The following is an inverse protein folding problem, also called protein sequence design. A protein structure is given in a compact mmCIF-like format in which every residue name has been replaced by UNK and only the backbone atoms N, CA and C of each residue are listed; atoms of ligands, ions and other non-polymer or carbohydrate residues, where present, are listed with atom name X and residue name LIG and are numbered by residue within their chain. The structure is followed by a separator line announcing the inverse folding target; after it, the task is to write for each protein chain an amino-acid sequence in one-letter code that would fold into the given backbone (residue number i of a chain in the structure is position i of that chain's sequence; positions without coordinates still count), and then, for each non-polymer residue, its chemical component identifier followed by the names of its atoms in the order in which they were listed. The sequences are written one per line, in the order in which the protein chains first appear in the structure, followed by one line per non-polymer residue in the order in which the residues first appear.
data_IF_424602215816
#
_entry.id   IF_424602215816
#
_cell.length_a   1.000
_cell.length_b   1.000
_cell.length_c   1.000
_cell.angle_alpha   90.00
_cell.angle_beta   90.00
_cell.angle_gamma   90.00
#
_symmetry.space_group_name_H-M   'P 1'
#
loop_
_entity.id
_entity.type
_entity.pdbx_description
1 polymer ?
#
# COMPACT_ATOMS: atom_id res chain seq x y z
N UNK A 1 -19.13 37.28 25.80
CA UNK A 1 -18.13 36.32 24.99
C UNK A 1 -18.30 35.12 25.20
N UNK A 2 -18.65 34.36 25.02
CA UNK A 2 -18.77 32.82 26.17
C UNK A 2 -19.70 31.82 25.08
N UNK A 3 -20.71 32.07 24.44
CA UNK A 3 -21.32 31.05 23.54
C UNK A 3 -20.78 30.68 22.41
N UNK A 4 -20.43 31.72 21.67
CA UNK A 4 -19.75 32.30 20.38
C UNK A 4 -18.08 31.19 20.52
N UNK A 5 -17.47 31.19 21.32
CA UNK A 5 -16.28 30.65 21.50
C UNK A 5 -16.22 29.17 21.82
N UNK A 6 -17.39 28.43 22.75
CA UNK A 6 -17.82 27.40 23.16
C UNK A 6 -18.12 26.56 21.91
N UNK A 7 -19.01 27.51 20.68
CA UNK A 7 -19.87 26.45 19.59
C UNK A 7 -18.36 26.15 18.55
N UNK A 8 -17.58 27.51 18.54
CA UNK A 8 -16.42 27.03 17.88
C UNK A 8 -15.24 26.20 18.20
N UNK A 9 -15.40 25.79 19.62
CA UNK A 9 -14.44 24.90 20.20
C UNK A 9 -15.21 23.63 19.99
N UNK A 10 -16.83 23.02 20.23
CA UNK A 10 -17.00 21.98 19.83
C UNK A 10 -16.78 21.27 18.74
N UNK A 11 -16.78 22.47 17.26
CA UNK A 11 -16.94 22.21 16.13
C UNK A 11 -15.23 21.79 15.80
N UNK A 12 -14.31 22.73 15.78
CA UNK A 12 -13.31 22.18 15.93
C UNK A 12 -12.36 21.04 16.40
N UNK A 13 -13.16 20.78 17.72
CA UNK A 13 -12.76 19.11 18.29
C UNK A 13 -13.71 18.10 17.43
N UNK A 14 -14.83 18.20 17.15
CA UNK A 14 -15.30 17.17 16.54
C UNK A 14 -14.92 17.00 14.95
N UNK A 15 -14.73 18.02 14.20
CA UNK A 15 -13.42 17.75 12.98
C UNK A 15 -12.23 17.47 13.11
N UNK A 16 -11.29 18.02 14.35
CA UNK A 16 -10.23 16.93 14.65
C UNK A 16 -10.50 15.68 15.00
N UNK A 17 -11.63 15.15 15.47
CA UNK A 17 -12.16 13.68 16.05
C UNK A 17 -12.28 13.01 14.83
N UNK A 18 -13.31 13.70 13.74
CA UNK A 18 -13.52 12.91 12.38
C UNK A 18 -12.71 13.04 11.49
N UNK A 19 -11.50 13.66 11.50
CA UNK A 19 -10.75 13.71 10.53
C UNK A 19 -9.23 12.68 10.75
N UNK A 20 -8.89 12.55 12.61
CA UNK A 20 -8.55 11.27 12.91
C UNK A 20 -9.00 9.93 12.40
N UNK A 21 -10.07 9.59 13.02
CA UNK A 21 -11.04 8.67 12.78
C UNK A 21 -11.13 7.82 11.36
N UNK A 22 -11.02 8.74 10.20
CA UNK A 22 -11.10 9.31 8.91
C UNK A 22 -9.58 8.31 8.51
N UNK A 23 -8.68 8.99 8.96
CA UNK A 23 -6.99 8.50 8.24
C UNK A 23 -6.81 7.62 9.07
N UNK A 24 -7.13 7.34 10.19
CA UNK A 24 -7.10 5.62 11.29
C UNK A 24 -8.08 4.37 10.12
N UNK A 25 -8.64 4.86 9.61
CA UNK A 25 -9.62 3.91 8.46
C UNK A 25 -8.87 3.92 7.18
N UNK A 26 -8.09 4.70 6.90
CA UNK A 26 -7.37 4.46 5.56
C UNK A 26 -6.62 4.05 5.55
N UNK A 27 -5.48 3.72 6.77
CA UNK A 27 -4.27 3.48 7.06
C UNK A 27 -4.52 1.43 7.35
N UNK A 28 -6.01 1.75 8.00
CA UNK A 28 -6.53 0.03 8.45
C UNK A 28 -6.76 -0.37 7.04
N UNK A 29 -7.41 0.37 6.20
CA UNK A 29 -7.63 -0.49 5.11
C UNK A 29 -6.38 -0.97 3.79
N UNK A 30 -5.40 -0.05 4.26
CA UNK A 30 -4.42 -0.11 3.27
C UNK A 30 -3.65 -1.20 3.70
N UNK A 31 -3.31 -1.27 5.35
CA UNK A 31 -2.63 -2.74 5.87
C UNK A 31 -3.41 -3.71 5.86
N UNK A 32 -4.88 -3.77 5.88
CA UNK A 32 -5.86 -5.12 5.01
C UNK A 32 -5.43 -5.37 3.36
N UNK A 33 -5.74 -4.19 2.63
CA UNK A 33 -5.23 -4.51 1.08
C UNK A 33 -3.68 -4.72 0.75
N UNK A 34 -2.87 -4.46 1.66
CA UNK A 34 -1.58 -5.10 1.46
C UNK A 34 -0.72 -6.32 2.19
N UNK A 35 -1.98 -6.49 2.96
CA UNK A 35 -1.64 -8.31 3.69
C UNK A 35 -2.75 -9.29 2.60
N UNK A 36 -3.59 -8.57 1.98
CA UNK A 36 -4.26 -9.36 0.60
C UNK A 36 -3.09 -9.85 -0.20
N UNK A 37 -2.81 -8.94 -0.55
CA UNK A 37 -1.51 -8.39 -2.19
C UNK A 37 -0.25 -9.21 -1.30
N UNK A 38 -0.24 -9.61 -0.06
CA UNK A 38 1.33 -10.57 0.09
C UNK A 38 0.71 -12.01 0.32
N UNK A 39 -0.59 -12.50 0.43
CA UNK A 39 -1.28 -13.62 0.61
C UNK A 39 -1.87 -14.45 -1.08
N UNK A 40 -1.83 -13.19 -1.59
CA UNK A 40 -2.02 -13.70 -3.01
C UNK A 40 -0.96 -13.72 -3.92
N UNK A 41 0.39 -13.03 -3.62
CA UNK A 41 1.30 -12.82 -4.08
C UNK A 41 2.06 -14.62 -3.77
N UNK A 42 2.34 -15.11 -2.21
CA UNK A 42 2.43 -15.81 -1.55
C UNK A 42 2.19 -17.23 -2.43
N UNK A 43 0.05 -16.92 -2.54
CA UNK A 43 -0.44 -18.55 -3.28
C UNK A 43 0.17 -18.71 -5.02
N UNK A 44 0.26 -17.60 -5.38
CA UNK A 44 1.34 -17.82 -7.27
C UNK A 44 2.48 -18.27 -6.67
N UNK A 45 3.06 -17.80 -5.65
CA UNK A 45 4.62 -18.04 -5.80
C UNK A 45 4.86 -19.21 -5.57
N UNK A 46 4.10 -20.28 -4.80
CA UNK A 46 3.65 -21.50 -4.20
C UNK A 46 3.12 -22.55 -6.04
N UNK A 47 1.83 -21.71 -6.32
CA UNK A 47 1.63 -22.47 -7.21
C UNK A 47 2.69 -22.17 -8.67
N UNK A 48 3.44 -21.29 -8.70
CA UNK A 48 4.61 -21.47 -9.72
C UNK A 48 5.31 -22.52 -9.37
N UNK A 49 6.10 -22.74 -8.44
CA UNK A 49 7.25 -23.63 -7.71
C UNK A 49 6.60 -24.88 -8.27
N UNK A 50 5.68 -25.27 -7.36
CA UNK A 50 4.73 -26.89 -7.35
C UNK A 50 4.56 -26.80 -8.78
N UNK A 51 4.54 -26.02 -9.83
CA UNK A 51 4.28 -26.66 -11.22
C UNK A 51 2.65 -26.72 -11.53
N UNK A 52 1.88 -25.94 -10.72
CA UNK A 52 0.63 -25.37 -10.79
C UNK A 52 -0.16 -25.83 -12.17
N UNK A 53 -1.07 -25.95 -13.15
CA UNK A 53 -1.54 -25.72 -14.30
C UNK A 53 -1.85 -24.14 -14.48
N UNK A 54 -2.67 -23.61 -13.91
CA UNK A 54 -2.72 -22.30 -13.92
C UNK A 54 -1.43 -21.56 -13.58
N UNK A 55 -0.28 -21.22 -13.13
CA UNK A 55 0.68 -20.20 -13.06
C UNK A 55 1.37 -21.02 -14.28
N UNK A 56 1.45 -21.88 -14.87
CA UNK A 56 2.28 -22.32 -16.39
C UNK A 56 1.27 -21.30 -17.34
N UNK A 57 0.18 -21.53 -17.51
CA UNK A 57 -0.59 -20.72 -18.37
C UNK A 57 -0.54 -19.04 -18.35
N UNK A 58 -0.47 -18.63 -16.87
CA UNK A 58 -0.18 -17.39 -17.07
C UNK A 58 1.12 -16.95 -16.98
N UNK A 59 2.05 -17.50 -16.86
CA UNK A 59 3.81 -17.06 -16.52
C UNK A 59 4.77 -17.67 -17.70
N UNK A 60 4.27 -19.04 -17.77
CA UNK A 60 5.28 -19.46 -19.30
C UNK A 60 4.98 -19.96 -20.86
N UNK A 61 3.54 -19.59 -20.68
CA UNK A 61 3.15 -20.01 -21.89
C UNK A 61 3.59 -18.70 -22.85
N UNK A 62 3.93 -19.32 -24.19
CA UNK A 62 3.90 -18.36 -25.59
C UNK A 62 2.90 -16.69 -25.44
N UNK A 63 2.07 -17.22 -24.90
CA UNK A 63 0.93 -15.88 -24.67
C UNK A 63 0.91 -15.41 -23.00
N UNK A 64 2.42 -15.45 -22.07
CA UNK A 64 2.36 -15.28 -20.61
C UNK A 64 2.53 -13.82 -20.93
N UNK A 65 3.61 -13.07 -21.75
CA UNK A 65 3.80 -11.70 -21.94
C UNK A 65 2.40 -10.72 -22.09
N UNK A 66 1.08 -11.04 -22.90
CA UNK A 66 0.12 -10.77 -23.20
C UNK A 66 -0.65 -10.87 -22.12
N UNK A 67 -0.63 -11.99 -21.40
CA UNK A 67 -1.35 -11.50 -19.87
C UNK A 67 -0.90 -10.84 -18.63
N UNK A 68 0.19 -10.66 -19.00
CA UNK A 68 1.25 -9.91 -17.84
C UNK A 68 0.95 -8.77 -18.25
N UNK A 69 1.04 -7.75 -19.42
CA UNK A 69 0.74 -6.44 -19.85
C UNK A 69 -1.04 -6.27 -19.76
N UNK A 70 -1.84 -7.07 -19.95
CA UNK A 70 -3.14 -7.24 -20.17
C UNK A 70 -3.27 -6.96 -18.41
N UNK A 71 -2.62 -7.69 -17.42
CA UNK A 71 -3.02 -7.18 -15.67
C UNK A 71 -2.19 -6.00 -15.38
N UNK A 72 -1.35 -5.67 -16.21
CA UNK A 72 -0.36 -4.37 -15.60
C UNK A 72 -1.73 -2.86 -16.09
N UNK A 73 -2.43 -3.46 -17.47
CA UNK A 73 -3.01 -2.32 -18.12
C UNK A 73 -4.67 -2.52 -17.27
N UNK A 74 -4.60 -3.49 -17.14
CA UNK A 74 -6.28 -3.40 -15.85
C UNK A 74 -6.24 -2.90 -14.63
N UNK A 75 -4.81 -2.76 -13.92
CA UNK A 75 -4.30 -1.75 -12.94
C UNK A 75 -4.54 -0.78 -13.21
N UNK A 76 -4.16 -0.10 -14.24
CA UNK A 76 -3.88 0.83 -14.49
C UNK A 76 -6.08 1.72 -14.75
N UNK A 77 -6.34 1.07 -15.59
CA UNK A 77 -8.02 0.93 -16.16
C UNK A 77 -8.66 1.52 -14.70
N UNK A 78 -8.67 0.46 -13.81
CA UNK A 78 -8.92 -0.21 -12.67
C UNK A 78 -8.79 1.23 -11.80
N UNK A 79 -7.66 1.66 -11.56
CA UNK A 79 -6.94 3.00 -10.52
C UNK A 79 -7.62 4.11 -11.35
N UNK A 80 -7.82 4.48 -12.14
CA UNK A 80 -8.27 5.73 -13.23
C UNK A 80 -10.30 5.55 -13.20
N UNK A 81 -10.24 4.94 -13.21
CA UNK A 81 -11.98 4.35 -13.18
C UNK A 81 -12.37 4.60 -11.67
N UNK A 82 -11.27 4.30 -10.53
CA UNK A 82 -11.53 4.51 -9.46
C UNK A 82 -11.66 6.07 -9.00
N UNK A 83 -10.72 6.43 -9.58
CA UNK A 83 -10.48 7.68 -9.31
C UNK A 83 -11.65 9.04 -9.96
N UNK A 84 -12.00 8.32 -10.66
CA UNK A 84 -13.34 8.78 -11.47
C UNK A 84 -14.43 8.47 -11.03
N UNK A 85 -15.14 7.43 -10.55
CA UNK A 85 -15.84 6.81 -9.73
C UNK A 85 -16.42 7.56 -8.27
N UNK A 86 -14.92 7.75 -7.93
CA UNK A 86 -15.06 7.67 -6.29
C UNK A 86 -15.83 9.07 -6.18
N UNK A 87 -16.72 10.15 -6.71
CA UNK A 87 -17.64 10.93 -6.63
C UNK A 87 -19.15 10.42 -6.81
N UNK A 88 -19.46 9.23 -7.23
CA UNK A 88 -20.87 8.90 -7.78
C UNK A 88 -20.81 7.02 -7.16
N UNK A 89 -20.06 6.73 -6.42
CA UNK A 89 -20.13 5.35 -5.78
C UNK A 89 -20.22 5.49 -4.64
N UNK A 90 -21.01 4.90 -4.31
CA UNK A 90 -20.90 4.49 -2.31
C UNK A 90 -19.64 3.92 -1.85
N UNK A 91 -19.07 4.22 -0.23
CA UNK A 91 -18.25 3.95 0.62
C UNK A 91 -17.86 2.47 -0.08
N UNK A 92 -18.87 1.59 0.27
CA UNK A 92 -18.42 0.12 0.08
C UNK A 92 -17.96 -0.53 -1.08
N UNK A 93 -18.69 0.14 -2.40
CA UNK A 93 -17.96 -0.39 -3.47
C UNK A 93 -16.66 0.02 -3.85
N UNK A 94 -16.09 1.34 -3.34
CA UNK A 94 -15.24 1.57 -3.61
C UNK A 94 -13.99 0.81 -3.03
N UNK A 95 -14.32 0.54 -1.25
CA UNK A 95 -13.59 -0.30 -0.91
C UNK A 95 -13.43 -1.78 -1.57
N UNK A 96 -14.91 -2.30 -1.93
CA UNK A 96 -14.45 -3.54 -2.57
C UNK A 96 -13.71 -3.85 -4.09
N UNK A 97 -13.44 -1.96 -4.83
CA UNK A 97 -12.77 -2.30 -5.91
C UNK A 97 -11.53 -2.33 -5.09
N UNK A 98 -11.38 -1.25 -4.51
CA UNK A 98 -9.85 -1.52 -3.93
C UNK A 98 -9.21 -2.91 -3.27
N UNK A 99 -10.27 -3.74 -2.64
CA UNK A 99 -9.54 -5.33 -2.40
C UNK A 99 -9.18 -5.84 -3.75
N UNK A 100 -10.13 -5.75 -4.48
CA UNK A 100 -9.87 -6.55 -5.70
C UNK A 100 -8.96 -6.00 -6.63
N UNK A 101 -8.49 -4.37 -6.77
CA UNK A 101 -7.19 -4.06 -7.11
C UNK A 101 -5.70 -4.74 -6.38
N UNK A 102 -5.92 -4.27 -5.05
CA UNK A 102 -5.10 -5.37 -3.90
C UNK A 102 -4.69 -6.58 -4.42
N UNK A 103 -5.96 -7.69 -4.64
CA UNK A 103 -5.66 -8.93 -5.10
C UNK A 103 -5.33 -8.56 -6.36
N UNK A 104 -5.57 -8.32 -7.14
CA UNK A 104 -5.13 -8.18 -9.16
C UNK A 104 -3.49 -7.97 -8.90
N UNK A 105 -2.97 -6.94 -8.00
CA UNK A 105 -1.77 -6.46 -7.47
C UNK A 105 -0.52 -7.43 -6.88
N UNK A 106 -1.22 -8.07 -6.22
CA UNK A 106 -0.96 -9.34 -5.47
C UNK A 106 -0.91 -10.58 -6.59
N UNK A 107 -1.69 -10.40 -7.46
CA UNK A 107 -0.87 -11.71 -8.45
C UNK A 107 0.13 -11.34 -9.28
N UNK A 108 0.17 -9.91 -9.66
CA UNK A 108 1.36 -9.51 -10.71
C UNK A 108 2.83 -9.74 -9.71
N UNK A 109 2.59 -9.45 -8.34
CA UNK A 109 4.06 -9.32 -7.41
C UNK A 109 4.42 -10.98 -7.20
N UNK A 110 3.16 -12.10 -7.23
CA UNK A 110 3.78 -13.51 -7.05
C UNK A 110 5.00 -13.68 -7.71
N UNK A 111 5.43 -13.31 -9.12
CA UNK A 111 6.75 -13.67 -9.87
C UNK A 111 7.92 -12.76 -8.98
N UNK A 112 8.11 -11.83 -8.44
CA UNK A 112 9.11 -11.36 -8.04
C UNK A 112 9.72 -12.27 -6.85
N UNK A 113 9.67 -13.04 -6.36
CA UNK A 113 10.52 -13.98 -5.96
C UNK A 113 11.05 -15.19 -6.21
N UNK A 114 10.50 -15.46 -7.67
CA UNK A 114 11.44 -16.00 -8.41
C UNK A 114 12.93 -15.20 -9.21
N UNK A 115 12.68 -13.66 -9.13
CA UNK A 115 14.34 -13.88 -9.44
C UNK A 115 14.82 -12.85 -8.42
N UNK A 116 13.89 -12.98 -7.13
CA UNK A 116 15.00 -12.16 -5.61
C UNK A 116 14.43 -13.01 -4.55
N UNK A 117 15.22 -12.98 -3.54
CA UNK A 117 15.38 -14.14 -2.35
C UNK A 117 13.82 -14.00 -2.07
N UNK A 118 13.37 -15.08 -1.86
CA UNK A 118 11.96 -15.35 -0.98
C UNK A 118 12.18 -14.31 0.48
N UNK A 119 12.77 -14.70 1.11
CA UNK A 119 13.03 -14.10 2.76
C UNK A 119 12.74 -12.55 1.97
N UNK A 120 13.38 -11.86 0.94
CA UNK A 120 13.58 -10.54 1.51
C UNK A 120 12.24 -10.25 1.03
N UNK A 121 11.71 -10.33 -0.10
CA UNK A 121 10.36 -10.31 -0.96
C UNK A 121 9.41 -10.06 0.04
N UNK A 122 9.03 -11.18 1.14
CA UNK A 122 8.30 -10.95 1.94
C UNK A 122 8.42 -10.73 3.24
N UNK A 123 9.52 -10.09 3.59
CA UNK A 123 10.15 -9.73 4.56
C UNK A 123 9.84 -8.07 4.26
N UNK A 124 9.68 -7.53 2.90
CA UNK A 124 9.29 -6.30 2.75
C UNK A 124 7.69 -5.96 2.71
N UNK A 125 7.04 -6.96 2.48
CA UNK A 125 5.14 -7.12 2.68
C UNK A 125 4.97 -6.72 3.85
N UNK A 126 5.98 -7.55 4.77
CA UNK A 126 5.16 -7.73 6.18
C UNK A 126 5.93 -6.46 7.07
N UNK A 127 7.73 -5.50 6.60
CA UNK A 127 7.83 -4.86 6.88
C UNK A 127 6.69 -3.86 6.54
N UNK A 128 5.98 -3.38 5.31
CA UNK A 128 5.43 -2.23 4.68
C UNK A 128 3.74 -2.66 5.17
N UNK A 129 2.79 -3.86 5.68
CA UNK A 129 1.94 -3.80 6.66
C UNK A 129 2.31 -3.27 8.34
N UNK A 130 3.05 -4.28 8.21
CA UNK A 130 3.25 -3.13 10.10
C UNK A 130 3.65 -2.03 9.92
N UNK A 131 4.11 -1.17 9.05
CA UNK A 131 3.89 0.21 9.27
C UNK A 131 2.42 0.84 8.40
N UNK A 132 2.09 -0.20 7.81
CA UNK A 132 0.63 0.69 7.81
C UNK A 132 -0.34 0.44 8.79
N UNK A 133 -0.27 -0.60 9.90
CA UNK A 133 -0.96 -1.13 11.11
C UNK A 133 -0.50 0.11 11.92
N UNK A 134 0.65 0.06 11.89
CA UNK A 134 1.41 1.13 13.11
C UNK A 134 0.59 2.23 13.34
N UNK A 135 1.06 3.20 11.75
CA UNK A 135 0.31 4.36 11.42
C UNK A 135 -1.46 4.69 11.93
N UNK A 136 -2.00 3.23 11.57
CA UNK A 136 -3.31 3.05 12.00
C UNK A 136 -3.32 3.00 13.68
N UNK A 137 -2.63 2.43 13.83
CA UNK A 137 -2.63 2.29 16.01
C UNK A 137 -2.36 3.63 16.32
N UNK A 138 -1.55 4.69 16.29
CA UNK A 138 -1.03 5.53 16.43
C UNK A 138 -1.94 6.62 15.97
N UNK A 139 -2.63 6.32 14.64
CA UNK A 139 -3.51 7.44 14.74
C UNK A 139 -4.86 7.49 15.15
N UNK A 140 -5.09 6.66 15.92
CA UNK A 140 -6.32 6.17 16.70
C UNK A 140 -6.37 6.28 17.99
N UNK A 141 -4.38 5.79 18.52
CA UNK A 141 -4.40 5.92 20.24
C UNK A 141 -3.83 7.48 20.69
N UNK A 142 -2.94 7.95 19.46
CA UNK A 142 -2.41 9.10 20.11
C UNK A 142 -2.70 10.61 19.62
N UNK A 143 -2.45 11.23 20.23
CA UNK A 143 -3.05 12.60 20.03
C UNK A 143 -2.14 13.75 19.88
N UNK A 144 -0.90 13.29 19.60
CA UNK A 144 0.37 13.60 18.54
C UNK A 144 0.44 14.69 17.67
N UNK A 145 0.56 16.04 18.20
CA UNK A 145 0.75 17.10 17.01
C UNK A 145 1.99 16.62 16.08
N UNK A 146 2.03 15.71 14.85
CA UNK A 146 3.24 15.09 13.93
C UNK A 146 3.58 16.65 13.32
N UNK A 147 2.65 17.45 13.17
CA UNK A 147 3.17 18.90 12.32
C UNK A 147 4.63 19.37 13.13
N UNK A 148 5.28 19.36 14.15
CA UNK A 148 6.37 19.83 14.44
C UNK A 148 7.17 18.95 14.29
N UNK A 149 7.34 17.12 13.87
CA UNK A 149 8.07 16.55 13.31
C UNK A 149 7.97 16.54 11.96
N UNK A 150 7.34 16.96 11.06
CA UNK A 150 7.00 17.54 9.69
C UNK A 150 8.94 17.48 8.59
N UNK A 151 9.09 18.74 9.56
CA UNK A 151 10.18 19.26 8.94
C UNK A 151 12.08 17.92 8.99
N UNK A 152 11.88 17.07 10.48
CA UNK A 152 12.82 15.99 10.52
C UNK A 152 12.12 14.89 9.86
N UNK A 153 11.03 14.40 9.47
CA UNK A 153 10.48 13.40 8.67
C UNK A 153 10.96 13.84 7.43
N UNK A 154 10.96 14.71 6.54
CA UNK A 154 11.01 15.40 5.41
C UNK A 154 12.46 15.56 4.98
N UNK A 155 13.08 16.06 6.28
CA UNK A 155 14.43 15.72 5.92
C UNK A 155 15.06 15.04 5.93
N UNK A 156 14.71 13.60 6.66
CA UNK A 156 14.75 12.22 6.82
C UNK A 156 15.05 11.42 5.38
N UNK A 157 13.32 11.64 4.99
CA UNK A 157 13.16 11.28 3.65
C UNK A 157 13.89 11.29 2.47
N UNK A 158 14.44 13.23 2.26
CA UNK A 158 15.25 13.22 1.12
C UNK A 158 16.33 12.45 1.78
N UNK A 159 16.92 13.01 2.65
CA UNK A 159 18.43 11.73 3.02
C UNK A 159 18.24 10.45 2.67
N UNK A 160 17.32 9.75 2.71
CA UNK A 160 16.77 8.31 2.36
C UNK A 160 17.34 8.02 0.75
N UNK A 161 16.20 9.14 -0.08
CA UNK A 161 15.93 9.12 -1.35
C UNK A 161 17.69 9.25 -1.88
N UNK A 162 18.03 10.42 -1.76
CA UNK A 162 19.93 10.52 -2.14
C UNK A 162 20.76 9.60 -1.75
N UNK A 163 20.54 8.77 -0.42
CA UNK A 163 21.25 8.10 -0.05
C UNK A 163 20.91 6.44 -1.22
N UNK A 164 19.50 6.25 -1.18
CA UNK A 164 19.37 5.26 -2.58
C UNK A 164 19.72 5.33 -4.06
N UNK A 165 19.68 6.80 -4.47
CA UNK A 165 20.42 6.98 -5.63
C UNK A 165 21.97 6.45 -5.39
N UNK A 166 22.51 7.04 -4.79
CA UNK A 166 23.53 7.07 -4.48
C UNK A 166 24.02 5.75 -4.35
N UNK A 167 23.38 4.61 -3.70
CA UNK A 167 23.88 3.15 -3.54
C UNK A 167 23.87 3.22 -5.13
N UNK A 168 23.43 3.45 -6.05
CA UNK A 168 23.43 2.83 -7.42
C UNK A 168 24.41 2.58 -7.84
N UNK A 169 25.50 3.84 -7.69
CA UNK A 169 26.43 4.30 -8.39
C UNK A 169 28.10 4.22 -7.74
N UNK A 170 27.54 3.82 -5.78
CA UNK A 170 28.77 3.66 -4.73
C UNK A 170 28.54 2.26 -4.83
N UNK A 171 29.65 1.36 -5.05
CA UNK A 171 28.93 -0.53 -4.82
C UNK A 171 29.35 -0.48 -3.39
N UNK A 172 30.67 0.78 -2.61
CA UNK A 172 30.43 0.43 -1.21
C UNK A 172 29.65 0.76 -0.17
N UNK A 173 28.60 1.42 -0.77
CA UNK A 173 27.43 1.58 0.10
C UNK A 173 26.18 0.08 -0.37
N UNK A 174 26.04 -0.43 -1.19
CA UNK A 174 25.31 -1.46 -1.18
C UNK A 174 25.88 -2.95 -0.68
N UNK A 175 26.83 -2.89 -0.23
CA UNK A 175 27.22 -4.73 0.14
C UNK A 175 27.46 -4.64 1.34
N UNK A 176 26.74 -4.20 2.42
CA UNK A 176 26.56 -3.85 3.54
C UNK A 176 24.79 -4.29 3.94
#
# INVERSE_FOLDING_TARGET
MSEFDRQNYYGTYNEEAGLKAYITKVFTHMGIGLTITAAVAYLIFHSLVTGGTLARIFFFSESALFIQIGLLITQIVLVLSLNAAIRHLSKGVCTALFFTYAAITGITFGVIPLAYEVGTVFQAFIFAAILFVSCAVIGHVTNVDLTKYSGILFGGLVALLIASILSIFIPVLRNN
#
